data_IF_975503114721
#
_entry.id   IF_975503114721
#
_cell.length_a   1.000
_cell.length_b   1.000
_cell.length_c   1.000
_cell.angle_alpha   90.00
_cell.angle_beta   90.00
_cell.angle_gamma   90.00
#
_symmetry.space_group_name_H-M   'P 1'
#
loop_
_entity.id
_entity.type
_entity.pdbx_description
1 polymer ?
#
# COMPACT_ATOMS: atom_id res chain seq x y z
N UNK A 1 31.56 3.53 1.77
CA UNK A 1 30.04 3.52 3.00
C UNK A 1 30.84 4.10 3.83
N UNK A 2 29.83 4.98 4.72
CA UNK A 2 30.20 5.07 6.19
C UNK A 2 30.37 3.91 7.11
N UNK A 3 31.11 3.89 7.99
CA UNK A 3 31.56 3.38 9.04
C UNK A 3 30.78 2.40 9.59
N UNK A 4 31.39 1.43 10.07
CA UNK A 4 30.10 0.04 10.74
C UNK A 4 29.49 0.79 11.85
N UNK A 5 28.24 1.20 12.38
CA UNK A 5 27.60 2.06 13.61
C UNK A 5 27.49 3.34 13.16
N UNK A 6 27.88 3.79 12.28
CA UNK A 6 27.28 5.23 11.58
C UNK A 6 25.43 5.38 11.64
N UNK A 7 25.05 4.51 11.05
CA UNK A 7 23.24 4.67 11.40
C UNK A 7 22.77 4.05 12.12
N UNK A 8 21.94 4.66 12.79
CA UNK A 8 21.43 3.90 13.93
C UNK A 8 20.01 3.36 14.02
N UNK A 9 19.16 3.39 13.29
CA UNK A 9 17.53 3.30 12.85
C UNK A 9 17.19 3.54 11.53
N UNK A 10 16.40 2.31 11.31
CA UNK A 10 15.62 2.40 9.90
C UNK A 10 14.40 3.15 10.46
N UNK A 11 14.00 3.70 9.50
CA UNK A 11 12.30 4.23 9.77
C UNK A 11 11.64 3.81 7.91
N UNK A 12 10.50 2.53 8.24
CA UNK A 12 10.04 2.38 6.70
C UNK A 12 8.74 1.85 7.14
N UNK A 13 8.21 1.90 5.74
CA UNK A 13 6.62 1.55 5.51
C UNK A 13 6.37 0.13 6.26
N UNK A 14 5.19 0.16 6.63
CA UNK A 14 4.70 -1.46 7.64
C UNK A 14 3.77 -2.52 6.68
N UNK A 15 4.41 -2.09 5.35
CA UNK A 15 3.79 -3.27 4.05
C UNK A 15 5.17 -4.44 4.08
N UNK A 16 4.54 -4.97 2.93
CA UNK A 16 5.83 -5.96 2.90
C UNK A 16 6.63 -5.24 1.84
N UNK A 17 6.97 -4.70 1.31
CA UNK A 17 8.24 -3.94 0.28
C UNK A 17 9.11 -3.18 1.55
N UNK A 18 8.43 -2.13 2.74
CA UNK A 18 9.11 -1.79 3.38
C UNK A 18 10.03 -2.99 4.63
N UNK A 19 9.27 -3.90 4.43
CA UNK A 19 9.82 -5.11 5.48
C UNK A 19 11.27 -5.84 4.85
N UNK A 20 11.38 -5.67 3.36
CA UNK A 20 12.27 -6.40 2.69
C UNK A 20 12.67 -4.68 2.63
N UNK A 21 12.94 -3.91 2.22
CA UNK A 21 14.08 -2.75 2.22
C UNK A 21 14.72 -2.94 3.69
N UNK A 22 13.64 -2.85 4.83
CA UNK A 22 14.28 -2.94 6.10
C UNK A 22 15.41 -4.11 6.26
N UNK A 23 14.92 -5.37 5.56
CA UNK A 23 15.76 -6.33 6.13
C UNK A 23 17.19 -6.13 5.17
N UNK A 24 17.13 -6.06 3.95
CA UNK A 24 18.60 -5.42 3.36
C UNK A 24 18.99 -4.50 3.91
N UNK A 25 18.51 -3.59 4.09
CA UNK A 25 19.28 -2.15 5.05
C UNK A 25 19.83 -2.74 6.26
N UNK A 26 18.92 -3.56 7.08
CA UNK A 26 19.68 -4.09 8.30
C UNK A 26 20.64 -4.61 7.96
N UNK A 27 20.93 -5.75 6.93
CA UNK A 27 21.73 -6.77 7.16
C UNK A 27 23.06 -5.72 6.38
N UNK A 28 23.11 -4.96 5.31
CA UNK A 28 23.95 -4.58 4.92
C UNK A 28 24.59 -3.44 5.88
N UNK A 29 23.77 -2.62 6.74
CA UNK A 29 24.62 -1.19 7.39
C UNK A 29 24.50 -1.74 8.54
N UNK A 30 23.93 -2.93 9.11
CA UNK A 30 23.72 -3.90 10.92
C UNK A 30 23.16 -2.66 11.72
N UNK A 31 22.10 -2.50 11.40
CA UNK A 31 21.46 -2.27 12.04
C UNK A 31 20.17 -2.72 12.24
N UNK A 32 19.98 -2.45 13.67
CA UNK A 32 18.94 -3.45 14.33
C UNK A 32 17.54 -2.71 15.17
N UNK A 33 17.72 -1.06 15.03
CA UNK A 33 16.68 -0.52 15.98
C UNK A 33 15.71 0.10 14.72
N UNK A 34 14.38 -1.00 14.58
CA UNK A 34 13.51 -0.59 13.16
C UNK A 34 12.68 -0.04 14.12
N UNK A 35 11.90 1.26 13.09
CA UNK A 35 10.93 2.34 13.58
C UNK A 35 9.88 2.30 12.40
N UNK A 36 8.27 1.58 12.21
CA UNK A 36 7.60 1.73 11.13
C UNK A 36 6.64 2.27 11.82
N UNK A 37 6.27 3.36 10.24
CA UNK A 37 5.77 4.84 10.10
C UNK A 37 5.01 4.29 8.89
N UNK A 38 3.68 5.84 8.55
CA UNK A 38 2.96 5.61 7.46
C UNK A 38 3.28 7.24 7.13
N UNK A 39 3.18 7.24 5.76
CA UNK A 39 3.29 8.72 4.79
C UNK A 39 3.23 9.96 5.97
N UNK A 40 1.55 9.83 6.27
CA UNK A 40 1.55 11.29 7.15
C UNK A 40 2.17 11.42 8.45
N UNK A 41 2.59 10.14 9.09
CA UNK A 41 3.57 10.35 10.38
C UNK A 41 4.85 10.75 9.71
N UNK A 42 5.40 10.85 9.04
CA UNK A 42 6.53 11.24 8.24
C UNK A 42 6.09 12.92 7.64
N UNK A 43 5.31 13.40 6.90
CA UNK A 43 4.94 14.67 6.38
C UNK A 43 4.83 15.52 7.54
N UNK A 44 3.72 15.28 8.78
CA UNK A 44 3.74 15.55 9.52
C UNK A 44 4.92 16.18 10.73
N UNK A 45 5.64 15.68 10.76
CA UNK A 45 7.15 15.56 11.70
C UNK A 45 6.73 15.18 12.98
N UNK A 46 5.52 14.00 12.83
CA UNK A 46 5.35 13.36 14.12
C UNK A 46 6.67 12.37 15.00
N UNK A 47 7.65 11.99 14.04
CA UNK A 47 8.65 11.06 14.87
C UNK A 47 9.88 12.01 14.50
N UNK A 48 11.23 11.93 15.57
CA UNK A 48 12.17 12.84 15.32
C UNK A 48 13.20 12.06 14.27
N UNK A 49 13.52 12.23 13.28
CA UNK A 49 14.52 11.46 12.05
C UNK A 49 16.03 12.84 11.81
N UNK A 50 17.13 11.34 12.34
CA UNK A 50 18.36 12.78 11.73
C UNK A 50 18.88 11.84 10.94
N UNK A 51 19.98 12.31 10.47
CA UNK A 51 21.55 12.54 9.63
C UNK A 51 21.75 11.11 9.74
N UNK A 52 21.67 10.19 10.89
CA UNK A 52 21.93 8.55 11.61
C UNK A 52 20.93 7.77 10.85
N UNK A 53 19.67 8.16 10.48
CA UNK A 53 18.68 7.16 10.21
C UNK A 53 18.69 6.91 8.51
N UNK A 54 17.88 5.94 7.94
CA UNK A 54 17.70 5.30 6.60
C UNK A 54 16.25 5.45 7.10
N UNK A 55 15.58 5.80 5.42
CA UNK A 55 14.56 5.85 5.59
C UNK A 55 14.23 5.05 4.01
N UNK A 56 12.93 4.21 4.16
CA UNK A 56 12.80 3.48 3.03
C UNK A 56 11.04 3.64 2.72
N UNK A 57 10.98 3.41 1.64
CA UNK A 57 9.45 3.47 1.26
C UNK A 57 8.44 4.23 2.06
N UNK A 58 8.98 5.47 1.87
CA UNK A 58 7.95 6.45 2.78
C UNK A 58 8.95 8.07 2.05
N UNK A 59 7.75 9.15 2.52
CA UNK A 59 8.39 10.50 1.79
C UNK A 59 9.77 11.12 2.52
N UNK A 60 10.42 11.90 2.00
CA UNK A 60 11.20 12.44 2.05
C UNK A 60 11.29 13.64 3.44
N UNK A 61 11.90 12.98 4.23
CA UNK A 61 11.76 13.34 5.53
C UNK A 61 12.32 14.94 5.74
N UNK A 62 12.83 15.63 4.99
CA UNK A 62 13.43 16.67 4.70
C UNK A 62 15.26 16.29 5.21
N UNK A 63 15.25 15.39 6.33
CA UNK A 63 16.89 15.38 6.92
C UNK A 63 16.71 14.05 7.46
N UNK A 64 17.59 13.05 6.62
CA UNK A 64 17.85 11.53 6.95
C UNK A 64 19.34 11.50 6.49
N UNK A 65 19.74 10.26 6.75
CA UNK A 65 21.63 9.87 6.41
C UNK A 65 21.30 8.85 4.71
N UNK A 66 20.31 8.51 4.72
CA UNK A 66 20.08 7.27 4.02
C UNK A 66 18.24 7.53 3.56
N UNK A 67 18.09 7.68 2.34
CA UNK A 67 16.65 8.11 1.68
C UNK A 67 16.51 6.97 0.46
N UNK A 68 15.82 5.84 0.75
CA UNK A 68 15.21 5.39 -0.63
C UNK A 68 13.63 5.27 -0.55
N UNK A 69 13.35 5.71 -2.29
CA UNK A 69 11.73 5.16 -2.89
C UNK A 69 11.55 4.98 -3.88
N UNK A 70 10.55 4.62 -3.85
CA UNK A 70 10.24 4.98 -6.04
C UNK A 70 8.45 5.67 -5.92
N UNK A 71 8.22 6.04 -4.83
CA UNK A 71 6.53 6.69 -5.11
C UNK A 71 6.62 7.92 -6.07
N UNK A 72 6.37 8.15 -7.07
CA UNK A 72 6.36 9.50 -8.08
C UNK A 72 5.55 10.37 -7.27
N UNK A 73 4.43 10.16 -6.80
CA UNK A 73 3.86 11.87 -5.57
C UNK A 73 5.17 12.19 -4.94
N UNK A 74 6.22 11.93 -4.52
CA UNK A 74 7.21 11.72 -3.44
C UNK A 74 8.10 12.59 -4.05
N UNK A 75 8.22 12.13 -5.62
CA UNK A 75 9.29 12.92 -6.62
C UNK A 75 8.48 14.47 -7.19
N UNK A 76 6.93 14.49 -6.85
CA UNK A 76 6.68 15.55 -7.44
C UNK A 76 6.62 16.73 -5.95
N UNK A 77 6.72 16.18 -5.20
CA UNK A 77 6.43 16.59 -3.68
C UNK A 77 8.21 17.44 -3.41
N UNK A 78 9.23 16.82 -3.80
CA UNK A 78 10.47 17.03 -4.29
C UNK A 78 10.44 18.62 -5.20
N UNK A 79 9.87 18.41 -6.02
CA UNK A 79 9.32 19.67 -7.03
C UNK A 79 9.36 20.17 -6.90
N UNK A 80 8.15 20.63 -5.85
CA UNK A 80 7.36 21.46 -5.68
C UNK A 80 8.47 22.33 -4.36
N UNK A 81 8.90 21.72 -3.55
CA UNK A 81 9.99 22.03 -2.65
C UNK A 81 11.46 22.80 -3.74
N UNK A 82 11.33 22.46 -4.59
CA UNK A 82 12.61 22.81 -5.15
C UNK A 82 14.10 21.96 -4.50
N UNK A 83 13.82 20.83 -4.43
CA UNK A 83 14.84 19.97 -3.93
C UNK A 83 14.83 18.61 -5.09
N UNK A 84 16.38 18.76 -5.39
CA UNK A 84 16.88 17.96 -6.25
C UNK A 84 16.91 16.29 -5.52
N UNK A 85 16.27 15.69 -6.05
CA UNK A 85 16.09 14.50 -5.09
C UNK A 85 17.98 13.63 -5.75
N UNK A 86 18.45 13.90 -6.14
CA UNK A 86 20.30 13.59 -6.87
C UNK A 86 20.60 14.13 -5.87
N UNK A 87 20.54 15.36 -5.24
CA UNK A 87 21.39 15.95 -3.81
C UNK A 87 20.87 14.95 -2.62
N UNK A 88 20.14 14.26 -2.50
CA UNK A 88 19.29 13.65 -1.24
C UNK A 88 20.59 12.14 -1.02
N UNK A 89 21.37 11.85 0.26
CA UNK A 89 22.25 10.62 0.17
C UNK A 89 20.94 9.37 -0.25
N UNK A 90 21.55 8.36 -0.73
CA UNK A 90 20.46 7.37 -0.68
C UNK A 90 20.32 6.79 -2.56
N UNK A 91 19.30 6.69 -2.67
CA UNK A 91 18.64 6.68 -4.50
C UNK A 91 17.23 6.77 -4.22
N UNK A 92 16.59 7.71 -4.83
CA UNK A 92 14.98 7.45 -5.36
C UNK A 92 14.94 7.22 -7.24
N UNK A 93 14.25 5.80 -7.55
CA UNK A 93 14.01 5.45 -8.53
C UNK A 93 12.60 5.31 -8.84
N UNK A 94 11.98 5.37 -10.08
CA UNK A 94 10.79 4.69 -10.61
C UNK A 94 11.08 3.05 -10.85
N UNK A 95 10.88 2.39 -9.33
CA UNK A 95 10.87 1.06 -9.94
C UNK A 95 9.31 0.31 -9.61
N UNK A 96 9.38 -1.04 -9.39
CA UNK A 96 8.06 -1.76 -8.95
C UNK A 96 8.37 -2.04 -7.30
N UNK A 97 9.00 -1.92 -6.76
CA UNK A 97 9.05 -1.34 -5.08
C UNK A 97 10.26 -0.82 -4.76
N UNK A 98 10.20 -0.05 -3.65
CA UNK A 98 11.69 0.57 -2.63
C UNK A 98 12.64 -0.43 -2.55
N UNK A 99 12.13 -1.51 -2.09
CA UNK A 99 13.10 -2.98 -2.08
C UNK A 99 13.74 -2.88 -3.61
N UNK A 100 13.51 -3.28 -4.24
CA UNK A 100 14.40 -2.91 -6.02
C UNK A 100 15.26 -2.02 -5.50
N UNK A 101 14.96 -0.67 -5.37
CA UNK A 101 16.26 0.50 -5.30
C UNK A 101 16.80 0.36 -4.32
N UNK A 102 16.51 -0.26 -2.92
CA UNK A 102 17.78 -0.91 -2.31
C UNK A 102 18.41 -2.19 -2.54
N UNK A 103 18.12 -3.25 -3.27
CA UNK A 103 18.50 -3.74 -3.63
C UNK A 103 19.78 -3.42 -4.34
N UNK A 104 19.28 -2.44 -5.92
CA UNK A 104 20.36 -1.95 -7.23
C UNK A 104 21.13 -1.49 -6.44
N UNK A 105 20.80 -0.46 -5.95
CA UNK A 105 21.93 0.44 -4.75
C UNK A 105 22.92 -0.36 -3.90
N UNK A 106 22.85 -1.54 -3.11
CA UNK A 106 24.14 -2.16 -2.41
C UNK A 106 24.72 -2.61 -3.57
N UNK A 107 23.87 -3.70 -4.37
CA UNK A 107 24.67 -4.72 -5.12
C UNK A 107 25.24 -4.09 -6.21
N UNK A 108 25.31 -2.63 -6.12
CA UNK A 108 26.72 -1.82 -6.83
C UNK A 108 27.64 -2.01 -6.52
N UNK A 109 27.79 -2.20 -4.77
CA UNK A 109 28.77 -1.86 -3.92
C UNK A 109 29.09 -3.11 -3.63
N UNK A 110 28.57 -3.87 -3.16
CA UNK A 110 28.59 -5.06 -2.66
C UNK A 110 27.92 -6.40 -3.30
N UNK A 111 28.58 -7.65 -3.30
CA UNK A 111 27.74 -8.54 -3.26
C UNK A 111 27.26 -9.24 -2.12
N UNK A 112 25.77 -8.52 -2.77
CA UNK A 112 24.19 -9.52 -1.50
C UNK A 112 24.10 -10.59 -1.62
N UNK A 113 23.16 -11.51 -0.99
CA UNK A 113 22.92 -12.80 -0.77
C UNK A 113 21.50 -12.89 -1.50
N UNK A 114 21.61 -14.39 -2.35
CA UNK A 114 20.53 -14.61 -3.38
C UNK A 114 19.55 -14.73 -2.74
N UNK A 115 18.95 -14.65 -1.52
CA UNK A 115 17.86 -14.49 -0.68
C UNK A 115 16.91 -13.43 -0.36
N UNK A 116 18.12 -12.40 -0.88
CA UNK A 116 17.22 -11.01 -1.04
C UNK A 116 16.86 -10.50 -2.24
N UNK A 117 17.33 -11.13 -3.23
CA UNK A 117 16.69 -11.03 -5.09
C UNK A 117 15.28 -11.87 -4.82
N UNK A 118 15.59 -13.06 -4.33
CA UNK A 118 14.32 -13.69 -4.38
C UNK A 118 12.89 -13.16 -3.49
N UNK A 119 13.11 -12.41 -2.45
CA UNK A 119 12.40 -11.67 -1.47
C UNK A 119 12.13 -10.14 -2.16
N UNK A 120 12.83 -9.61 -3.08
CA UNK A 120 12.74 -8.23 -3.93
C UNK A 120 11.82 -8.87 -5.04
N UNK A 121 11.81 -10.18 -5.70
CA UNK A 121 10.64 -10.47 -6.78
C UNK A 121 9.81 -10.47 -6.69
N UNK A 122 9.62 -10.79 -5.24
CA UNK A 122 8.08 -10.76 -4.66
C UNK A 122 7.34 -9.49 -4.30
N UNK A 123 8.48 -8.61 -4.09
CA UNK A 123 8.19 -7.17 -3.46
C UNK A 123 7.68 -6.57 -4.75
N UNK A 124 8.42 -6.70 -5.79
CA UNK A 124 8.13 -5.99 -7.13
C UNK A 124 6.45 -6.44 -7.72
N UNK A 125 6.49 -7.87 -7.33
CA UNK A 125 5.02 -7.91 -8.15
C UNK A 125 3.91 -7.82 -6.94
N UNK A 126 3.66 -7.90 -5.94
CA UNK A 126 2.94 -7.17 -4.51
C UNK A 126 2.86 -5.96 -4.67
N UNK A 127 3.94 -4.65 -4.77
CA UNK A 127 3.69 -3.27 -4.68
C UNK A 127 3.11 -2.93 -5.80
N UNK A 128 3.84 -3.59 -6.99
CA UNK A 128 3.02 -2.68 -8.32
C UNK A 128 1.74 -3.45 -8.70
N UNK A 129 1.73 -4.70 -8.33
CA UNK A 129 0.21 -5.36 -8.50
C UNK A 129 0.01 -6.06 -9.93
N UNK A 130 1.46 -6.34 -10.16
CA UNK A 130 1.90 -6.63 -11.30
C UNK A 130 1.82 -8.80 -11.70
N UNK A 131 -0.03 -8.78 -11.65
CA UNK A 131 0.12 -10.31 -11.98
C UNK A 131 -0.26 -10.69 -13.48
N UNK A 132 -0.38 -11.76 -13.71
CA UNK A 132 -0.42 -12.19 -15.01
C UNK A 132 -1.95 -12.29 -14.85
N UNK A 133 -2.77 -13.17 -13.59
CA UNK A 133 -4.16 -13.35 -13.94
C UNK A 133 -4.27 -12.99 -12.55
N UNK A 134 -5.65 -13.37 -12.11
CA UNK A 134 -6.56 -13.51 -11.05
C UNK A 134 -5.70 -14.33 -10.15
N UNK A 135 -5.85 -15.95 -11.54
CA UNK A 135 -5.16 -17.19 -10.89
C UNK A 135 -3.62 -17.09 -10.09
N UNK A 136 -3.18 -16.11 -10.81
CA UNK A 136 -1.66 -15.89 -10.14
C UNK A 136 -1.48 -15.46 -9.04
N UNK A 137 -2.35 -14.16 -8.94
CA UNK A 137 -2.44 -13.05 -7.79
C UNK A 137 -3.03 -13.84 -6.71
N UNK A 138 -4.00 -15.12 -6.82
CA UNK A 138 -4.29 -16.41 -5.62
C UNK A 138 -3.15 -17.36 -5.47
N UNK A 139 -2.40 -17.29 -5.78
CA UNK A 139 -1.16 -18.05 -5.57
C UNK A 139 -0.29 -17.96 -4.11
N UNK A 140 -0.26 -19.19 -3.50
CA UNK A 140 -0.11 -18.94 -2.37
C UNK A 140 1.99 -18.63 -2.41
N UNK A 141 2.36 -17.85 -3.12
CA UNK A 141 3.79 -17.76 -2.60
C UNK A 141 4.61 -17.14 -1.51
N UNK A 142 5.70 -17.47 -0.99
CA UNK A 142 6.08 -16.99 0.29
C UNK A 142 6.02 -15.52 0.76
N UNK A 143 6.21 -14.51 -0.81
CA UNK A 143 5.82 -13.52 -0.51
C UNK A 143 4.80 -13.31 -0.29
N UNK A 144 3.59 -13.70 -1.10
CA UNK A 144 2.03 -13.45 -0.54
C UNK A 144 1.89 -14.22 0.83
N UNK A 145 2.07 -14.96 0.75
CA UNK A 145 1.49 -15.63 2.34
C UNK A 145 2.01 -14.54 3.67
N UNK A 146 3.64 -14.18 3.56
CA UNK A 146 3.84 -12.97 4.26
C UNK A 146 2.92 -11.39 4.25
N UNK A 147 2.80 -11.26 3.16
CA UNK A 147 1.95 -9.72 2.64
C UNK A 147 0.76 -10.24 3.47
N UNK A 148 -0.17 -11.20 3.49
CA UNK A 148 -1.33 -11.38 3.92
C UNK A 148 -1.62 -11.31 5.41
N UNK A 149 -0.30 -12.01 6.10
CA UNK A 149 -0.31 -11.72 7.46
C UNK A 149 0.03 -10.45 7.90
N UNK A 150 0.13 -9.00 6.90
CA UNK A 150 0.39 -8.34 7.80
C UNK A 150 -0.81 -7.18 7.19
N UNK A 151 -1.92 -7.90 6.47
CA UNK A 151 -3.27 -7.27 6.43
C UNK A 151 -4.19 -7.63 7.55
N UNK A 152 -3.99 -9.36 8.25
CA UNK A 152 -4.59 -9.67 9.60
C UNK A 152 -4.64 -8.04 10.63
N UNK A 153 -5.49 -8.03 11.01
CA UNK A 153 -5.84 -6.84 12.55
C UNK A 153 -4.92 -7.28 13.29
N UNK A 154 -4.37 -6.00 13.51
CA UNK A 154 -3.70 -6.26 15.16
C UNK A 154 -4.41 -6.12 16.14
N UNK A 155 -4.53 -6.33 17.71
CA UNK A 155 -4.78 -6.16 18.83
C UNK A 155 -4.33 -5.04 19.25
N UNK A 156 -3.23 -4.60 18.93
CA UNK A 156 -2.64 -3.38 19.42
C UNK A 156 -1.60 -2.71 18.85
N UNK A 157 -0.82 -1.78 18.48
CA UNK A 157 0.40 -1.51 17.87
C UNK A 157 1.41 -1.83 18.77
N UNK A 158 1.68 -2.52 19.43
CA UNK A 158 2.56 -2.82 20.11
C UNK A 158 2.81 -4.47 19.39
N UNK A 159 1.36 -5.50 19.64
CA UNK A 159 1.46 -6.27 18.97
C UNK A 159 2.20 -6.20 17.53
N UNK A 160 1.41 -5.18 16.71
CA UNK A 160 1.77 -5.12 15.73
C UNK A 160 3.13 -4.66 15.59
N UNK A 161 4.45 -4.04 15.74
CA UNK A 161 5.56 -3.75 16.14
C UNK A 161 6.22 -4.85 16.34
N UNK A 162 5.76 -5.08 17.18
CA UNK A 162 6.75 -6.89 17.74
C UNK A 162 6.64 -7.92 16.48
N UNK A 163 5.83 -8.10 15.81
CA UNK A 163 5.44 -9.22 14.70
C UNK A 163 6.34 -8.61 13.79
N UNK A 164 6.08 -7.30 13.08
CA UNK A 164 7.28 -6.79 12.20
C UNK A 164 8.24 -6.69 12.61
N UNK A 165 8.68 -6.48 13.40
CA UNK A 165 10.52 -6.18 14.11
C UNK A 165 10.85 -7.75 13.73
N UNK A 166 10.09 -8.88 14.38
CA UNK A 166 10.43 -10.44 14.07
C UNK A 166 10.50 -11.12 12.73
N UNK A 167 9.90 -10.40 12.01
CA UNK A 167 9.65 -10.35 10.29
C UNK A 167 10.90 -10.10 9.84
N UNK A 168 10.93 -9.31 9.84
CA UNK A 168 12.23 -8.52 9.60
C UNK A 168 13.65 -8.88 9.64
N UNK A 169 13.42 -9.31 11.07
CA UNK A 169 14.78 -10.20 11.18
C UNK A 169 15.33 -11.28 10.66
N UNK A 170 14.11 -12.06 11.25
CA UNK A 170 13.80 -13.57 9.85
C UNK A 170 14.23 -13.31 8.19
N UNK A 171 13.74 -12.14 8.20
CA UNK A 171 13.89 -12.14 6.27
C UNK A 171 15.56 -11.66 6.14
N UNK A 172 15.89 -10.74 7.06
CA UNK A 172 17.61 -10.36 7.06
C UNK A 172 18.31 -12.14 7.15
N UNK A 173 17.90 -12.88 7.45
CA UNK A 173 18.69 -14.21 7.79
C UNK A 173 18.06 -15.08 7.46
N UNK A 174 17.04 -15.22 6.53
CA UNK A 174 16.71 -16.46 5.80
C UNK A 174 16.07 -16.38 4.72
N UNK A 175 16.17 -17.24 3.79
CA UNK A 175 15.39 -17.02 2.77
C UNK A 175 13.85 -17.23 2.72
N UNK A 176 13.02 -16.51 1.76
CA UNK A 176 11.74 -15.96 2.18
C UNK A 176 10.81 -17.31 2.28
N UNK A 177 11.49 -18.26 1.20
CA UNK A 177 10.60 -19.80 1.62
C UNK A 177 10.39 -19.96 2.98
N UNK A 178 11.37 -20.10 3.60
CA UNK A 178 11.95 -20.50 5.14
C UNK A 178 11.25 -19.36 5.79
N UNK A 179 11.34 -18.71 5.90
CA UNK A 179 10.19 -17.55 6.57
C UNK A 179 8.62 -17.47 6.54
N UNK A 180 8.30 -17.40 5.38
CA UNK A 180 7.11 -18.00 5.02
C UNK A 180 6.14 -19.06 6.13
N UNK A 181 7.18 -20.44 5.99
CA UNK A 181 7.01 -21.53 7.14
C UNK A 181 7.49 -21.36 8.55
N UNK A 182 7.80 -20.58 8.81
CA UNK A 182 7.54 -20.18 10.54
C UNK A 182 6.35 -19.99 11.28
N UNK A 183 6.17 -20.62 12.46
CA UNK A 183 4.86 -20.98 12.60
C UNK A 183 3.90 -19.70 13.67
N UNK A 184 4.58 -18.73 13.74
CA UNK A 184 4.20 -17.32 13.84
C UNK A 184 3.54 -16.86 12.82
N UNK A 185 4.18 -17.18 11.14
CA UNK A 185 4.02 -16.65 10.15
C UNK A 185 2.60 -17.68 9.37
N UNK A 186 2.30 -18.70 9.84
CA UNK A 186 1.71 -19.34 9.41
C UNK A 186 -0.12 -19.80 10.43
N UNK A 187 0.52 -19.00 12.08
CA UNK A 187 -0.31 -18.80 12.49
C UNK A 187 -1.37 -18.07 12.25
N UNK A 188 -0.80 -16.75 12.02
CA UNK A 188 -1.14 -15.58 11.13
C UNK A 188 -1.76 -15.83 9.87
N UNK A 189 -1.36 -16.21 9.31
CA UNK A 189 -1.52 -16.61 7.96
C UNK A 189 -3.26 -17.58 7.39
N UNK A 190 -3.48 -18.32 8.80
CA UNK A 190 -4.48 -19.06 8.80
C UNK A 190 -5.71 -18.08 9.41
N UNK A 191 -5.23 -17.28 10.49
CA UNK A 191 -6.16 -15.98 10.68
C UNK A 191 -6.74 -15.48 9.57
N UNK A 192 -5.75 -14.83 8.64
CA UNK A 192 -6.35 -14.04 7.60
C UNK A 192 -7.29 -15.06 6.43
N UNK A 193 -6.74 -15.93 6.00
CA UNK A 193 -8.13 -17.46 5.43
C UNK A 193 -9.41 -17.10 6.07
N UNK A 194 -9.55 -17.11 7.57
CA UNK A 194 -11.01 -16.87 8.26
C UNK A 194 -11.04 -15.87 8.29
N UNK A 195 -10.49 -14.56 7.90
CA UNK A 195 -10.71 -13.34 7.67
C UNK A 195 -11.49 -12.76 6.41
N UNK A 196 -10.92 -13.85 5.60
CA UNK A 196 -11.01 -14.11 3.59
C UNK A 196 -12.44 -14.24 3.69
N UNK A 197 -12.65 -15.30 4.31
CA UNK A 197 -14.11 -15.73 4.08
C UNK A 197 -15.40 -14.92 4.82
N UNK A 198 -15.05 -13.83 6.03
CA UNK A 198 -15.88 -12.79 6.09
C UNK A 198 -16.05 -11.57 5.15
N UNK A 199 -14.71 -11.54 4.79
CA UNK A 199 -14.51 -10.47 3.50
C UNK A 199 -14.82 -10.65 2.36
N UNK A 200 -15.43 -11.41 1.67
CA UNK A 200 -15.51 -11.78 0.90
C UNK A 200 -17.42 -12.27 1.04
N UNK A 201 -17.88 -12.26 2.17
CA UNK A 201 -19.52 -12.20 2.93
C UNK A 201 -20.04 -10.79 2.12
N UNK A 202 -19.15 -9.81 3.04
CA UNK A 202 -19.54 -8.27 3.31
C UNK A 202 -19.29 -7.88 1.38
N UNK A 203 -18.07 -8.23 1.00
CA UNK A 203 -18.03 -7.63 -0.33
C UNK A 203 -19.46 -7.63 -1.34
N UNK A 204 -19.52 -9.14 -0.95
CA UNK A 204 -20.72 -10.02 -2.08
C UNK A 204 -22.42 -9.23 -1.51
N UNK A 205 -22.68 -8.57 -0.42
CA UNK A 205 -23.64 -7.63 0.25
C UNK A 205 -23.89 -6.44 0.15
N UNK A 206 -22.09 -5.99 0.25
CA UNK A 206 -22.16 -4.34 -0.14
C UNK A 206 -21.67 -3.97 -1.62
N UNK A 207 -21.33 -4.97 -2.79
CA UNK A 207 -21.34 -4.87 -3.93
C UNK A 207 -22.23 -4.19 -5.28
N UNK A 208 -22.09 -3.71 -5.95
CA UNK A 208 -23.13 -3.22 -6.62
C UNK A 208 -22.61 -2.99 -7.88
N UNK A 209 -23.47 -2.67 -9.39
CA UNK A 209 -22.88 -1.79 -10.38
C UNK A 209 -23.59 -0.40 -10.01
N UNK A 210 -23.71 0.46 -11.15
CA UNK A 210 -24.21 1.56 -11.62
C UNK A 210 -25.10 0.77 -12.61
N UNK A 211 -26.29 1.57 -12.71
CA UNK A 211 -26.84 1.55 -13.32
C UNK A 211 -26.60 1.80 -15.23
N UNK A 212 -25.85 3.02 -14.89
CA UNK A 212 -25.18 3.13 -16.40
C UNK A 212 -24.02 2.54 -16.73
N UNK A 213 -23.69 1.56 -16.24
CA UNK A 213 -22.54 0.81 -16.14
C UNK A 213 -23.05 -0.44 -17.02
N UNK A 214 -23.31 -0.99 -18.19
CA UNK A 214 -24.18 -1.67 -18.83
C UNK A 214 -23.03 -2.97 -18.92
N UNK A 215 -21.69 -3.06 -18.94
CA UNK A 215 -20.34 -3.79 -19.10
C UNK A 215 -19.80 -4.14 -18.18
N UNK A 216 -20.43 -3.35 -16.57
CA UNK A 216 -20.01 -3.81 -15.58
C UNK A 216 -18.61 -4.12 -15.03
N UNK A 217 -18.03 -2.66 -15.69
CA UNK A 217 -16.70 -2.58 -15.86
C UNK A 217 -16.11 -2.07 -14.26
N UNK A 218 -16.96 -1.66 -13.12
CA UNK A 218 -16.41 -1.01 -12.25
C UNK A 218 -17.12 -1.07 -11.34
N UNK A 219 -17.09 -2.14 -10.06
CA UNK A 219 -17.90 -2.29 -8.98
C UNK A 219 -17.53 -1.86 -8.00
N UNK A 220 -19.04 -1.22 -7.57
CA UNK A 220 -18.87 -0.20 -6.18
C UNK A 220 -19.40 -0.96 -4.70
N UNK A 221 -18.50 -0.89 -4.28
CA UNK A 221 -18.28 -1.29 -2.79
C UNK A 221 -18.89 -0.07 -1.38
N UNK A 222 -20.15 -0.10 -1.40
CA UNK A 222 -21.10 0.61 -0.69
C UNK A 222 -20.76 0.20 0.97
N UNK A 223 -20.28 0.98 1.77
CA UNK A 223 -19.72 0.76 3.08
C UNK A 223 -20.25 1.68 3.84
N UNK A 224 -21.23 2.67 3.14
CA UNK A 224 -22.02 3.53 3.91
C UNK A 224 -23.01 3.69 5.05
N UNK A 225 -23.65 1.84 4.89
CA UNK A 225 -24.66 1.73 5.76
C UNK A 225 -23.84 0.87 7.09
N UNK A 226 -22.99 0.63 6.67
CA UNK A 226 -22.35 -0.14 8.16
C UNK A 226 -22.08 0.75 9.04
N UNK A 227 -22.16 0.71 10.54
CA UNK A 227 -22.09 1.49 11.81
C UNK A 227 -20.32 1.99 12.06
N UNK A 228 -19.70 1.18 11.63
CA UNK A 228 -18.18 0.88 11.75
C UNK A 228 -17.52 0.08 10.33
N UNK A 229 -16.84 1.17 9.72
CA UNK A 229 -15.75 0.39 8.19
C UNK A 229 -15.74 -0.82 8.56
N UNK A 230 -16.06 -1.90 8.42
CA UNK A 230 -15.59 -3.34 8.32
C UNK A 230 -14.13 -3.25 7.42
N UNK A 231 -13.73 -4.25 8.21
CA UNK A 231 -11.81 -4.33 7.78
C UNK A 231 -12.52 -5.40 6.30
N UNK A 232 -11.62 -4.85 5.17
CA UNK A 232 -11.91 -5.33 3.88
C UNK A 232 -10.83 -4.82 3.26
N UNK A 233 -9.94 -6.06 2.16
CA UNK A 233 -9.09 -5.81 0.49
C UNK A 233 -9.90 -5.88 0.22
N UNK A 234 -10.66 -4.55 -0.23
CA UNK A 234 -11.44 -4.11 -1.85
C UNK A 234 -10.92 -4.78 -3.04
N UNK A 235 -9.85 -5.56 -3.13
CA UNK A 235 -9.35 -6.15 -4.39
C UNK A 235 -9.86 -7.86 -4.63
N UNK A 236 -10.18 -8.22 -3.32
CA UNK A 236 -10.92 -9.52 -3.06
C UNK A 236 -12.18 -9.60 -3.91
N UNK A 237 -12.91 -8.19 -4.57
CA UNK A 237 -14.06 -8.03 -5.12
C UNK A 237 -13.88 -8.80 -6.52
N UNK A 238 -12.56 -8.77 -6.98
CA UNK A 238 -12.31 -9.21 -8.37
C UNK A 238 -12.35 -10.49 -8.04
N UNK A 239 -12.45 -11.57 -7.22
CA UNK A 239 -12.36 -12.82 -7.21
C UNK A 239 -14.50 -13.02 -7.20
N UNK A 240 -14.95 -12.06 -7.05
CA UNK A 240 -16.15 -12.15 -7.13
C UNK A 240 -16.53 -11.66 -8.26
N UNK A 241 -15.93 -10.56 -8.74
CA UNK A 241 -16.40 -10.32 -10.05
C UNK A 241 -14.85 -10.41 -10.92
N UNK A 242 -15.02 -10.80 -12.25
CA UNK A 242 -13.60 -11.59 -12.65
C UNK A 242 -13.36 -10.26 -13.78
N UNK A 243 -14.73 -10.12 -14.18
CA UNK A 243 -15.03 -9.31 -15.82
C UNK A 243 -14.86 -7.62 -15.03
N UNK A 244 -15.00 -7.70 -14.22
CA UNK A 244 -14.70 -5.65 -13.79
C UNK A 244 -13.09 -5.51 -13.90
N UNK A 245 -13.10 -4.28 -14.43
CA UNK A 245 -11.68 -3.14 -14.39
C UNK A 245 -11.30 -2.38 -13.30
N UNK A 246 -12.53 -2.27 -12.66
CA UNK A 246 -11.88 -1.52 -11.50
C UNK A 246 -12.59 -1.55 -10.30
N UNK A 247 -12.43 -1.34 -9.09
CA UNK A 247 -13.44 -1.72 -8.17
C UNK A 247 -13.09 -0.15 -7.04
N UNK A 248 -14.16 0.70 -6.71
CA UNK A 248 -14.78 1.65 -5.76
C UNK A 248 -14.84 1.67 -4.40
N UNK A 249 -14.26 1.50 -3.90
CA UNK A 249 -15.06 1.69 -2.58
C UNK A 249 -15.74 3.13 -1.93
N UNK A 250 -17.28 3.26 -1.20
CA UNK A 250 -17.25 4.25 -0.38
C UNK A 250 -17.63 4.32 0.94
N UNK A 251 -16.95 5.13 1.55
CA UNK A 251 -17.34 4.81 2.91
C UNK A 251 -17.74 5.84 3.77
N UNK A 252 -17.96 5.97 4.99
CA UNK A 252 -18.03 7.24 5.75
C UNK A 252 -16.46 7.43 7.06
N UNK A 253 -15.77 8.67 6.73
CA UNK A 253 -14.83 8.88 7.35
C UNK A 253 -15.40 8.77 8.78
N UNK A 254 -14.45 8.78 9.74
CA UNK A 254 -14.46 8.26 11.16
C UNK A 254 -14.17 10.11 11.61
N UNK A 255 -14.29 10.70 12.97
CA UNK A 255 -14.28 11.84 13.36
C UNK A 255 -12.97 11.53 14.16
N UNK A 256 -12.43 12.87 14.89
CA UNK A 256 -10.79 12.18 15.70
C UNK A 256 -11.02 10.94 16.87
N UNK A 257 -12.56 10.88 17.35
CA UNK A 257 -12.81 10.48 18.15
C UNK A 257 -13.17 9.09 17.72
N UNK A 258 -13.47 8.37 16.97
CA UNK A 258 -14.09 7.51 16.14
C UNK A 258 -15.21 7.18 15.67
N UNK A 259 -15.71 8.49 16.10
CA UNK A 259 -17.20 8.16 15.46
C UNK A 259 -17.59 8.12 13.88
N UNK A 260 -18.17 8.23 13.33
CA UNK A 260 -19.09 8.16 12.19
C UNK A 260 -19.69 9.02 12.01
N UNK A 261 -18.83 9.88 10.81
CA UNK A 261 -19.14 11.24 10.24
C UNK A 261 -19.78 11.05 9.12
N UNK A 262 -20.70 11.73 9.12
CA UNK A 262 -21.33 12.31 7.13
C UNK A 262 -20.19 12.31 6.39
N UNK A 263 -18.81 12.87 6.21
CA UNK A 263 -18.08 12.79 5.58
C UNK A 263 -17.67 11.69 4.34
N UNK A 264 -17.78 11.62 3.37
CA UNK A 264 -17.43 10.25 2.65
C UNK A 264 -15.69 9.84 2.15
N UNK A 265 -15.18 9.13 2.31
CA UNK A 265 -14.24 8.96 1.31
C UNK A 265 -14.63 7.98 0.49
N UNK A 266 -13.30 7.62 -0.64
CA UNK A 266 -13.26 7.12 -2.04
C UNK A 266 -11.83 5.85 -2.40
N UNK A 267 -12.19 4.76 -2.26
CA UNK A 267 -10.38 4.35 -2.79
C UNK A 267 -10.76 3.09 -3.74
N UNK A 268 -10.12 3.75 -4.74
CA UNK A 268 -10.43 3.02 -6.22
C UNK A 268 -9.52 2.25 -6.49
N UNK A 269 -9.38 1.44 -6.91
CA UNK A 269 -7.91 0.42 -7.86
C UNK A 269 -8.69 -0.13 -9.09
N UNK A 270 -7.80 -0.37 -10.10
CA UNK A 270 -7.84 -1.17 -11.17
C UNK A 270 -7.65 -2.31 -11.19
N UNK A 271 -8.10 -3.57 -12.14
CA UNK A 271 -8.13 -4.75 -11.59
C UNK A 271 -6.70 -5.45 -12.74
N UNK A 272 -6.25 -6.56 -11.90
CA UNK A 272 -5.14 -6.91 -13.15
C UNK A 272 -5.67 -6.64 -14.70
N UNK A 273 -6.53 -7.03 -14.71
CA UNK A 273 -7.28 -7.26 -16.23
C UNK A 273 -7.17 -5.89 -16.97
N UNK A 274 -7.67 -5.00 -15.93
CA UNK A 274 -7.83 -3.36 -16.52
C UNK A 274 -5.99 -3.06 -16.44
N UNK A 275 -5.14 -3.33 -16.15
CA UNK A 275 -3.66 -3.21 -16.48
C UNK A 275 -2.74 -3.86 -17.73
N UNK A 276 -3.59 -4.84 -17.99
CA UNK A 276 -3.23 -5.56 -18.89
C UNK A 276 -3.42 -5.27 -20.81
N UNK A 277 -5.00 -4.92 -20.74
CA UNK A 277 -5.53 -4.61 -21.76
C UNK A 277 -5.03 -3.56 -22.38
N UNK A 278 -4.11 -2.33 -22.34
CA UNK A 278 -3.58 -1.71 -22.67
C UNK A 278 -4.64 -0.31 -22.70
N UNK A 279 -5.62 -0.74 -21.67
CA UNK A 279 -6.39 0.80 -21.26
C UNK A 279 -5.67 1.51 -20.43
N UNK A 280 -5.68 2.59 -21.05
CA UNK A 280 -5.17 4.08 -20.55
C UNK A 280 -5.76 4.39 -19.40
N UNK A 281 -6.41 3.53 -18.58
CA UNK A 281 -7.14 4.33 -17.30
C UNK A 281 -6.24 5.06 -16.61
N UNK A 282 -6.74 6.28 -16.08
CA UNK A 282 -5.88 6.96 -15.17
C UNK A 282 -6.89 7.40 -14.06
N UNK A 283 -6.80 6.85 -12.91
CA UNK A 283 -7.83 6.97 -11.48
C UNK A 283 -7.36 7.96 -10.63
N UNK A 284 -5.73 8.12 -10.69
CA UNK A 284 -5.53 9.65 -10.30
C UNK A 284 -6.16 10.72 -10.94
N UNK A 285 -5.89 10.75 -11.95
CA UNK A 285 -6.13 11.99 -13.05
C UNK A 285 -8.01 12.35 -12.48
N UNK A 286 -9.10 11.15 -12.43
CA UNK A 286 -10.04 11.21 -11.94
C UNK A 286 -10.76 11.60 -10.86
N UNK A 287 -9.91 11.34 -9.73
CA UNK A 287 -9.70 12.01 -8.22
C UNK A 287 -9.31 13.85 -8.61
N UNK A 288 -8.12 13.59 -9.10
CA UNK A 288 -7.90 15.18 -9.17
C UNK A 288 -8.95 16.10 -10.31
N UNK A 289 -9.45 15.25 -11.27
CA UNK A 289 -10.62 16.18 -12.13
C UNK A 289 -11.93 16.88 -11.26
N UNK A 290 -11.84 15.83 -9.81
CA UNK A 290 -13.04 16.23 -9.60
C UNK A 290 -12.98 17.12 -8.01
N UNK A 291 -11.69 17.42 -8.42
CA UNK A 291 -11.00 17.90 -6.48
C UNK A 291 -11.59 17.39 -5.54
N UNK A 292 -11.49 16.05 -5.74
CA UNK A 292 -11.82 15.34 -4.29
C UNK A 292 -10.33 14.83 -3.73
N UNK A 293 -9.43 14.25 -4.42
CA UNK A 293 -7.98 13.57 -3.78
C UNK A 293 -7.15 13.57 -4.76
N UNK A 294 -6.33 12.60 -4.89
CA UNK A 294 -5.26 12.07 -5.67
C UNK A 294 -4.93 10.46 -5.71
N UNK A 295 -4.11 10.48 -6.60
CA UNK A 295 -3.76 9.35 -6.71
C UNK A 295 -2.36 9.13 -7.78
N UNK A 296 -1.89 7.53 -7.47
CA UNK A 296 -1.76 7.01 -9.53
C UNK A 296 -2.67 6.05 -10.15
N UNK A 297 -2.16 6.37 -11.84
CA UNK A 297 -2.93 5.78 -12.61
C UNK A 297 -4.01 4.28 -12.39
N UNK A 298 -3.31 3.41 -11.61
CA UNK A 298 -3.97 2.01 -10.92
C UNK A 298 -4.31 2.26 -9.74
N UNK A 299 -4.43 3.60 -8.61
CA UNK A 299 -5.00 3.41 -7.41
C UNK A 299 -5.02 4.40 -6.84
N UNK A 300 -6.05 5.30 -6.37
CA UNK A 300 -6.84 6.70 -6.06
C UNK A 300 -7.64 6.45 -5.08
N UNK A 301 -7.56 8.05 -3.90
CA UNK A 301 -8.38 7.92 -2.90
C UNK A 301 -8.88 9.57 -3.19
N UNK A 302 -10.04 9.88 -2.35
CA UNK A 302 -10.76 11.22 -2.58
C UNK A 302 -11.55 10.76 -1.16
N UNK A 303 -11.79 12.44 -0.82
CA UNK A 303 -12.84 12.80 0.40
C UNK A 303 -13.82 13.96 -0.29
N UNK A 304 -15.27 13.71 0.39
CA UNK A 304 -16.02 14.70 0.12
C UNK A 304 -16.57 14.94 1.40
N UNK A 305 -16.41 16.35 1.84
CA UNK A 305 -16.98 16.84 3.03
C UNK A 305 -18.61 16.89 3.28
N UNK A 306 -19.60 16.82 3.92
CA UNK A 306 -21.07 16.65 4.05
C UNK A 306 -21.15 17.17 5.36
N UNK A 307 -22.26 17.82 5.48
CA UNK A 307 -23.07 18.87 6.96
C UNK A 307 -23.77 18.26 6.84
N UNK A 308 -24.22 17.16 6.60
CA UNK A 308 -26.11 16.39 7.44
C UNK A 308 -25.91 15.13 6.29
N UNK A 309 -26.77 13.55 6.93
CA UNK A 309 -26.61 12.51 6.31
C UNK A 309 -27.50 12.78 4.95
N UNK A 310 -28.46 14.03 4.78
CA UNK A 310 -28.77 14.29 3.48
C UNK A 310 -28.11 14.94 2.18
N UNK A 311 -27.01 15.29 2.66
CA UNK A 311 -26.39 15.88 2.04
C UNK A 311 -25.31 15.06 1.37
N UNK A 312 -25.11 14.22 2.38
CA UNK A 312 -24.04 12.96 2.37
C UNK A 312 -24.68 12.13 0.71
N UNK A 313 -26.10 11.76 0.99
CA UNK A 313 -26.64 10.74 0.57
C UNK A 313 -26.77 10.94 -0.98
N UNK A 314 -27.33 12.57 -1.22
CA UNK A 314 -27.19 13.53 -2.31
C UNK A 314 -25.58 13.44 -3.14
N UNK A 315 -24.81 13.87 -2.42
CA UNK A 315 -23.13 13.55 -2.58
C UNK A 315 -22.97 12.74 -3.23
N UNK A 316 -22.64 11.56 -2.25
CA UNK A 316 -22.59 10.35 -2.47
C UNK A 316 -23.09 9.63 -4.17
N UNK A 317 -24.39 9.72 -4.46
CA UNK A 317 -24.95 9.40 -5.65
C UNK A 317 -24.27 10.10 -7.10
N UNK A 318 -23.75 11.60 -6.76
CA UNK A 318 -23.36 12.84 -7.37
C UNK A 318 -22.34 12.52 -7.99
N UNK A 319 -21.07 11.99 -6.91
CA UNK A 319 -19.92 11.76 -7.33
C UNK A 319 -19.78 10.39 -8.08
N UNK A 320 -20.35 9.06 -7.42
CA UNK A 320 -20.20 7.98 -8.00
C UNK A 320 -20.21 8.00 -9.23
N UNK A 321 -21.49 8.79 -9.94
CA UNK A 321 -21.94 9.18 -11.63
C UNK A 321 -21.04 10.05 -12.29
N UNK A 322 -20.38 10.51 -11.68
CA UNK A 322 -19.25 11.56 -12.03
C UNK A 322 -18.08 10.61 -11.90
N UNK A 323 -17.67 9.90 -10.95
CA UNK A 323 -16.39 8.86 -11.24
C UNK A 323 -16.50 8.12 -12.64
N UNK A 324 -18.02 7.21 -12.92
CA UNK A 324 -18.05 6.99 -13.46
C UNK A 324 -18.29 7.36 -14.96
N UNK A 325 -18.61 8.71 -14.94
CA UNK A 325 -18.56 9.18 -16.23
C UNK A 325 -17.38 9.46 -16.99
N UNK A 326 -16.06 10.08 -16.02
CA UNK A 326 -14.80 10.31 -16.41
C UNK A 326 -14.02 8.76 -16.94
N UNK A 327 -14.62 8.21 -15.87
CA UNK A 327 -13.78 6.37 -16.59
C UNK A 327 -14.21 5.85 -17.61
N UNK A 328 -15.78 6.44 -17.85
CA UNK A 328 -16.18 5.57 -19.60
C UNK A 328 -15.50 6.49 -20.56
N UNK A 329 -14.77 7.96 -20.19
CA UNK A 329 -14.36 8.80 -21.00
C UNK A 329 -13.27 8.72 -21.21
N UNK A 330 -12.15 8.31 -20.40
CA UNK A 330 -10.74 7.59 -20.45
C UNK A 330 -10.90 6.49 -21.70
#
# INVERSE_FOLDING_TARGET
MEPEGFYEKIVTHHDFDGMISASICGWVLKIRKILFAGPLVITRNQITITERDVVCDLPYPLQCGLWFDHHEGNLQELEYRRIDPSSIPGRFALKPSCSRVVYEYFSERMELPSRFLEAVEEADRIDSFSYESVEEWQKETPGRIIDLTLKVRFQSPEEQTHYMRNLVRELKDRPIGEVAQLDFIQARFQRYREEEGRMLKILQDASSFLEEDEKKEMVVIDLTPYHRRPHLIKNLAFLLYPQALSVLEVYNLMDPQGVKSNHLGFSMSLSINGNRQGIKKNIGEIMRTLNIGDGHPGAASGQVRCRSKQEMLKKKKEVLNRIFRLWSTQ
#
